data_IF_397789746663
#
_entry.id   IF_397789746663
#
_cell.length_a   1.000
_cell.length_b   1.000
_cell.length_c   1.000
_cell.angle_alpha   90.00
_cell.angle_beta   90.00
_cell.angle_gamma   90.00
#
_symmetry.space_group_name_H-M   'P 1'
#
loop_
_entity.id
_entity.type
_entity.pdbx_description
1 polymer ?
#
# COMPACT_ATOMS: atom_id res chain seq x y z
N UNK A 1 -42.78 46.99 -13.95
CA UNK A 1 -41.99 47.54 -12.94
C UNK A 1 -42.05 45.87 -11.96
N UNK A 2 -40.71 45.87 -11.65
CA UNK A 2 -40.41 45.92 -10.38
C UNK A 2 -40.90 45.60 -9.27
N UNK A 3 -40.82 44.71 -8.10
CA UNK A 3 -39.76 44.63 -7.30
C UNK A 3 -39.29 43.00 -6.63
N UNK A 4 -38.23 42.30 -7.08
CA UNK A 4 -37.58 41.55 -6.18
C UNK A 4 -37.37 41.50 -5.16
N UNK A 5 -37.12 40.18 -4.02
CA UNK A 5 -36.62 40.37 -2.90
C UNK A 5 -35.75 38.86 -2.55
N UNK A 6 -34.50 39.23 -2.96
CA UNK A 6 -33.12 38.43 -2.92
C UNK A 6 -32.98 37.62 -1.50
N UNK A 7 -32.34 36.34 -1.49
CA UNK A 7 -31.93 35.60 -0.74
C UNK A 7 -30.36 35.55 -1.17
N UNK A 8 -29.20 36.05 -0.65
CA UNK A 8 -27.61 35.95 -0.85
C UNK A 8 -27.16 35.17 0.20
N UNK A 9 -26.90 34.18 -0.23
CA UNK A 9 -25.84 33.02 0.24
C UNK A 9 -24.31 33.80 0.26
N UNK A 10 -23.82 33.86 1.50
CA UNK A 10 -22.65 35.01 1.50
C UNK A 10 -21.15 33.46 1.50
N UNK A 11 -20.55 33.53 1.01
CA UNK A 11 -19.25 32.59 1.33
C UNK A 11 -18.31 33.67 1.86
N UNK A 12 -17.64 32.62 2.84
CA UNK A 12 -16.27 32.95 3.13
C UNK A 12 -15.64 31.91 3.45
N UNK A 13 -14.28 31.82 2.23
CA UNK A 13 -12.95 31.49 2.71
C UNK A 13 -12.67 29.72 1.68
N UNK A 14 -12.70 29.82 1.01
CA UNK A 14 -11.23 29.48 0.12
C UNK A 14 -10.29 28.60 0.19
N UNK A 15 -10.07 27.28 0.29
CA UNK A 15 -9.21 26.92 -0.30
C UNK A 15 -9.75 26.12 -1.56
N UNK A 16 -9.27 27.27 -2.92
CA UNK A 16 -9.78 26.16 -4.17
C UNK A 16 -8.62 25.06 -4.29
N UNK A 17 -9.14 23.82 -4.22
CA UNK A 17 -8.44 22.38 -4.82
C UNK A 17 -8.98 22.86 -6.60
N UNK A 18 -7.91 23.69 -6.85
CA UNK A 18 -7.56 23.61 -8.62
C UNK A 18 -7.07 22.29 -8.61
N UNK A 19 -8.62 21.65 -9.15
CA UNK A 19 -8.29 20.44 -10.03
C UNK A 19 -8.02 21.12 -11.40
N UNK A 20 -6.54 21.48 -12.00
CA UNK A 20 -5.53 21.74 -12.65
C UNK A 20 -6.06 20.47 -13.78
N UNK A 21 -7.47 20.48 -14.44
CA UNK A 21 -8.23 19.59 -15.86
C UNK A 21 -7.76 21.19 -16.87
N UNK A 22 -6.49 21.20 -17.03
CA UNK A 22 -6.03 22.17 -18.11
C UNK A 22 -6.82 22.29 -19.81
N UNK A 23 -7.74 21.72 -19.42
CA UNK A 23 -8.73 21.69 -21.15
C UNK A 23 -10.12 22.59 -21.05
N UNK A 24 -10.56 23.73 -21.18
CA UNK A 24 -12.13 23.97 -21.55
C UNK A 24 -12.09 22.57 -21.84
N UNK A 25 -13.85 22.64 -21.30
CA UNK A 25 -14.66 21.53 -21.01
C UNK A 25 -15.34 20.84 -22.67
N UNK A 26 -14.40 19.84 -23.04
CA UNK A 26 -14.86 19.58 -24.57
C UNK A 26 -17.01 18.73 -24.21
N UNK A 27 -17.68 19.13 -25.02
CA UNK A 27 -18.61 18.19 -25.23
C UNK A 27 -18.46 16.70 -25.09
N UNK A 28 -18.73 15.80 -24.17
CA UNK A 28 -18.70 14.91 -24.14
C UNK A 28 -20.13 13.72 -24.62
N UNK A 29 -19.47 12.90 -25.59
CA UNK A 29 -20.69 11.77 -26.22
C UNK A 29 -20.70 10.56 -25.78
N UNK A 30 -21.89 10.40 -25.25
CA UNK A 30 -21.79 8.76 -24.60
C UNK A 30 -23.23 8.01 -25.38
N UNK A 31 -22.35 6.78 -26.25
CA UNK A 31 -23.52 6.08 -26.71
C UNK A 31 -23.55 4.62 -26.62
N UNK A 32 -24.20 3.89 -26.40
CA UNK A 32 -24.32 2.70 -26.26
C UNK A 32 -23.81 1.19 -26.98
N UNK A 33 -23.49 1.97 -28.32
CA UNK A 33 -23.22 1.33 -29.25
C UNK A 33 -23.03 1.85 -30.70
N UNK A 34 -22.26 1.14 -31.36
CA UNK A 34 -21.53 2.15 -32.90
C UNK A 34 -23.16 2.09 -33.73
N UNK A 35 -24.45 1.72 -33.59
CA UNK A 35 -25.94 2.23 -34.29
C UNK A 35 -26.02 3.32 -33.52
N UNK A 36 -26.22 3.52 -32.37
CA UNK A 36 -27.07 4.81 -31.22
C UNK A 36 -25.90 5.86 -31.99
N UNK A 37 -24.44 5.74 -32.02
CA UNK A 37 -23.40 6.50 -32.19
C UNK A 37 -23.65 7.04 -33.78
N UNK A 38 -24.09 6.17 -34.93
CA UNK A 38 -24.53 6.33 -36.11
C UNK A 38 -25.71 6.96 -36.59
N UNK A 39 -27.03 6.51 -35.59
CA UNK A 39 -27.98 7.41 -35.27
C UNK A 39 -28.19 8.93 -35.14
N UNK A 40 -27.29 9.14 -33.88
CA UNK A 40 -27.23 10.07 -33.35
C UNK A 40 -26.71 11.36 -34.47
N UNK A 41 -26.37 10.74 -35.49
CA UNK A 41 -25.75 11.85 -37.09
C UNK A 41 -24.68 12.92 -36.71
N UNK A 42 -24.25 12.41 -35.14
CA UNK A 42 -22.75 13.46 -35.09
C UNK A 42 -21.69 13.02 -35.47
N UNK A 43 -21.17 12.06 -35.50
CA UNK A 43 -19.90 10.89 -36.04
C UNK A 43 -20.65 10.15 -37.55
N UNK A 44 -19.80 10.13 -38.35
CA UNK A 44 -19.79 8.74 -39.47
C UNK A 44 -19.07 7.33 -38.57
N UNK A 45 -20.23 6.37 -39.75
CA UNK A 45 -19.99 4.80 -38.78
C UNK A 45 -18.39 4.61 -38.46
N UNK A 46 -17.37 4.75 -39.98
CA UNK A 46 -15.77 4.81 -39.59
C UNK A 46 -15.74 5.14 -38.30
N UNK A 47 -16.28 6.51 -37.52
CA UNK A 47 -15.52 6.85 -36.42
C UNK A 47 -16.01 6.67 -35.41
N UNK A 48 -17.70 6.09 -35.21
CA UNK A 48 -18.09 5.33 -34.24
C UNK A 48 -17.73 4.13 -33.62
N UNK A 49 -17.25 3.12 -34.92
CA UNK A 49 -16.38 1.76 -35.09
C UNK A 49 -15.02 1.98 -34.56
N UNK A 50 -14.58 2.86 -34.69
CA UNK A 50 -12.93 3.53 -34.71
C UNK A 50 -12.64 3.38 -32.94
N UNK A 51 -13.40 4.53 -32.51
CA UNK A 51 -13.71 4.91 -30.79
C UNK A 51 -14.14 3.52 -30.38
N UNK A 52 -15.25 2.94 -30.77
CA UNK A 52 -15.17 1.62 -30.25
C UNK A 52 -14.34 0.12 -29.77
N UNK A 53 -13.61 -0.01 -31.07
CA UNK A 53 -11.62 -0.48 -30.99
C UNK A 53 -10.90 -0.08 -29.62
N UNK A 54 -11.09 1.44 -29.87
CA UNK A 54 -10.14 2.45 -28.87
C UNK A 54 -10.55 2.13 -27.21
N UNK A 55 -12.01 2.18 -27.39
CA UNK A 55 -12.47 1.89 -25.87
C UNK A 55 -12.30 0.51 -25.36
N UNK A 56 -12.55 -0.87 -26.21
CA UNK A 56 -12.18 -2.10 -25.73
C UNK A 56 -10.73 -2.24 -25.98
N UNK A 57 -9.65 -2.06 -26.45
CA UNK A 57 -8.65 -2.16 -25.92
C UNK A 57 -8.08 -1.52 -24.66
N UNK A 58 -9.03 0.17 -24.31
CA UNK A 58 -8.53 0.54 -23.34
C UNK A 58 -9.44 -0.34 -22.10
N UNK A 59 -10.48 -1.02 -22.41
CA UNK A 59 -11.02 -1.77 -21.13
C UNK A 59 -10.55 -3.00 -20.70
N UNK A 60 -9.53 -3.55 -21.72
CA UNK A 60 -8.57 -4.41 -21.47
C UNK A 60 -7.80 -4.77 -20.56
N UNK A 61 -7.06 -3.05 -20.49
CA UNK A 61 -5.95 -2.75 -19.54
C UNK A 61 -6.80 -1.70 -18.39
N UNK A 62 -7.82 -1.87 -18.39
CA UNK A 62 -8.48 -0.80 -17.04
C UNK A 62 -9.48 -1.16 -16.16
N UNK A 63 -10.00 -2.40 -17.09
CA UNK A 63 -11.72 -2.45 -16.45
C UNK A 63 -11.40 -3.57 -15.27
N UNK A 64 -11.94 -3.25 -14.08
CA UNK A 64 -12.07 -4.03 -12.79
C UNK A 64 -12.18 -5.18 -12.89
N UNK A 65 -11.54 -5.93 -12.33
CA UNK A 65 -11.40 -7.33 -11.81
C UNK A 65 -12.18 -7.90 -10.95
N UNK A 66 -12.84 -8.84 -10.97
CA UNK A 66 -13.63 -9.40 -9.92
C UNK A 66 -13.36 -11.31 -10.27
N UNK A 67 -13.14 -11.86 -9.33
CA UNK A 67 -12.57 -13.36 -9.29
C UNK A 67 -14.08 -13.95 -9.27
N UNK A 68 -15.34 -13.24 -9.03
CA UNK A 68 -16.38 -14.44 -9.21
C UNK A 68 -17.08 -13.28 -9.73
N UNK A 69 -17.99 -14.19 -11.24
CA UNK A 69 -18.65 -13.56 -11.66
C UNK A 69 -20.25 -13.01 -11.19
N UNK A 70 -20.48 -13.19 -10.10
CA UNK A 70 -21.59 -12.88 -8.89
C UNK A 70 -21.07 -11.25 -8.30
N UNK A 71 -19.63 -11.11 -8.08
CA UNK A 71 -19.36 -9.69 -7.86
C UNK A 71 -19.45 -9.03 -8.73
N UNK A 72 -19.09 -9.22 -9.87
CA UNK A 72 -18.66 -8.05 -10.86
C UNK A 72 -20.26 -7.87 -11.47
N UNK A 73 -21.54 -8.86 -11.35
CA UNK A 73 -22.79 -8.47 -11.45
C UNK A 73 -23.28 -7.38 -10.56
N UNK A 74 -22.85 -7.81 -9.34
CA UNK A 74 -23.28 -7.05 -8.18
C UNK A 74 -23.27 -5.44 -8.41
N UNK A 75 -22.56 -5.11 -8.81
CA UNK A 75 -21.72 -4.23 -9.50
C UNK A 75 -22.32 -3.40 -11.19
N UNK A 76 -21.95 -4.29 -11.35
CA UNK A 76 -22.24 -3.88 -13.12
C UNK A 76 -23.22 -4.69 -13.59
N UNK A 77 -24.11 -5.43 -13.23
CA UNK A 77 -25.60 -5.95 -13.37
C UNK A 77 -25.05 -7.35 -14.37
N UNK A 78 -26.63 -8.09 -14.14
CA UNK A 78 -26.19 -9.68 -14.23
C UNK A 78 -25.85 -9.26 -16.12
N UNK A 79 -25.10 -10.08 -16.74
CA UNK A 79 -24.62 -10.31 -18.03
C UNK A 79 -24.01 -9.59 -18.36
N UNK A 80 -23.72 -8.41 -17.70
CA UNK A 80 -22.51 -7.44 -18.03
C UNK A 80 -21.22 -7.69 -17.78
N UNK A 81 -20.74 -8.71 -17.72
CA UNK A 81 -19.39 -9.46 -17.25
C UNK A 81 -18.94 -10.36 -18.31
N UNK A 82 -17.89 -10.33 -18.48
CA UNK A 82 -17.21 -10.83 -19.43
C UNK A 82 -15.98 -11.85 -18.80
N UNK A 83 -15.71 -13.25 -19.22
CA UNK A 83 -14.20 -13.18 -18.91
C UNK A 83 -12.99 -12.21 -19.31
N UNK A 84 -12.09 -12.52 -17.86
CA UNK A 84 -10.62 -11.77 -18.27
C UNK A 84 -10.36 -12.52 -19.11
N UNK A 85 -9.47 -11.97 -20.77
CA UNK A 85 -8.33 -13.08 -21.22
C UNK A 85 -7.63 -13.92 -19.98
N UNK A 86 -7.25 -15.10 -20.38
CA UNK A 86 -5.91 -15.82 -19.55
C UNK A 86 -5.23 -14.84 -19.80
N UNK A 87 -4.38 -14.72 -18.44
CA UNK A 87 -3.29 -14.07 -18.44
C UNK A 87 -3.65 -12.37 -18.65
N UNK A 88 -4.47 -11.78 -17.52
CA UNK A 88 -4.97 -10.39 -17.34
C UNK A 88 -4.35 -10.49 -15.54
N UNK A 89 -3.65 -11.32 -15.16
CA UNK A 89 -2.34 -10.47 -14.16
C UNK A 89 -2.10 -9.08 -14.54
N UNK A 90 -2.31 -8.35 -13.43
CA UNK A 90 -0.69 -6.60 -13.63
C UNK A 90 -0.05 -7.46 -14.40
N UNK A 91 0.82 -7.42 -15.97
CA UNK A 91 1.06 -7.54 -16.07
C UNK A 91 2.56 -6.58 -16.00
N UNK A 92 3.60 -7.73 -15.58
CA UNK A 92 5.02 -7.59 -14.67
C UNK A 92 5.64 -7.35 -15.82
N UNK A 93 6.12 -6.00 -16.60
CA UNK A 93 7.75 -6.15 -16.64
C UNK A 93 9.07 -6.94 -16.69
N UNK A 94 9.20 -7.14 -17.27
CA UNK A 94 10.03 -8.26 -16.91
C UNK A 94 11.73 -7.73 -17.80
N UNK A 95 12.56 -8.17 -17.08
CA UNK A 95 12.51 -9.21 -15.77
C UNK A 95 12.04 -8.61 -14.57
N UNK A 96 11.77 -9.13 -13.83
CA UNK A 96 11.43 -8.95 -12.41
C UNK A 96 12.75 -9.06 -11.38
N UNK A 97 13.13 -8.22 -10.65
CA UNK A 97 14.19 -7.91 -9.97
C UNK A 97 13.75 -7.96 -8.43
N UNK A 98 14.50 -8.69 -7.79
CA UNK A 98 14.52 -8.60 -6.03
C UNK A 98 15.77 -8.21 -5.21
N UNK A 99 15.95 -7.55 -4.48
CA UNK A 99 17.06 -6.85 -3.70
C UNK A 99 16.48 -6.78 -2.27
N UNK A 100 17.87 -7.12 -1.68
CA UNK A 100 18.28 -7.07 -0.59
C UNK A 100 19.90 -6.51 -0.21
N UNK A 101 20.07 -6.14 0.85
CA UNK A 101 21.03 -5.43 1.50
C UNK A 101 22.12 -6.83 1.25
N UNK A 102 23.37 -6.52 0.43
CA UNK A 102 24.06 -7.72 -0.05
C UNK A 102 24.57 -8.50 1.41
N UNK A 103 24.88 -8.20 2.24
CA UNK A 103 24.93 -9.03 3.36
C UNK A 103 24.09 -9.45 4.56
N UNK A 104 23.18 -9.43 4.31
CA UNK A 104 22.05 -9.44 4.75
C UNK A 104 21.38 -10.82 4.58
N UNK A 105 21.99 -12.31 5.34
CA UNK A 105 21.61 -13.28 5.04
C UNK A 105 19.91 -13.68 5.38
N UNK A 106 19.52 -13.04 6.51
CA UNK A 106 18.32 -12.83 6.58
C UNK A 106 17.32 -12.62 5.29
N UNK A 107 17.57 -11.13 4.87
CA UNK A 107 16.81 -11.34 3.99
C UNK A 107 17.06 -11.52 2.60
N UNK A 108 18.12 -12.36 2.46
CA UNK A 108 18.95 -12.99 1.04
C UNK A 108 17.89 -14.47 1.18
N UNK A 109 17.56 -14.75 2.39
CA UNK A 109 16.69 -16.20 2.49
C UNK A 109 15.28 -15.58 2.11
N UNK A 110 14.49 -14.53 2.81
CA UNK A 110 13.13 -13.92 2.28
C UNK A 110 13.27 -13.77 0.78
N UNK A 111 14.29 -13.32 0.20
CA UNK A 111 14.41 -12.43 -1.23
C UNK A 111 14.29 -14.18 -2.44
N UNK A 112 15.12 -15.26 -1.78
CA UNK A 112 14.96 -16.29 -2.59
C UNK A 112 14.22 -16.97 -2.42
N UNK A 113 13.21 -17.08 -1.61
CA UNK A 113 11.85 -17.81 -1.09
C UNK A 113 10.81 -17.23 -2.43
N UNK A 114 11.09 -15.62 -2.08
CA UNK A 114 10.16 -15.13 -3.50
C UNK A 114 10.01 -15.27 -4.97
N UNK A 115 11.59 -15.21 -5.15
CA UNK A 115 12.22 -14.84 -6.11
C UNK A 115 11.93 -16.29 -6.97
N UNK A 116 11.87 -17.53 -6.17
CA UNK A 116 11.27 -18.72 -6.74
C UNK A 116 9.59 -19.24 -6.92
N UNK A 117 9.16 -18.18 -5.85
CA UNK A 117 7.52 -18.48 -6.22
C UNK A 117 7.75 -17.80 -7.70
N UNK A 118 7.98 -16.47 -7.80
CA UNK A 118 7.75 -16.12 -9.05
C UNK A 118 8.86 -16.74 -10.21
N UNK A 119 9.32 -17.37 -10.16
CA UNK A 119 10.00 -18.32 -11.03
C UNK A 119 9.28 -19.42 -11.45
N UNK A 120 8.15 -20.29 -10.42
CA UNK A 120 7.49 -20.81 -10.34
C UNK A 120 5.99 -20.28 -10.90
N UNK A 121 6.12 -18.86 -11.34
CA UNK A 121 4.76 -18.11 -11.71
C UNK A 121 4.99 -17.88 -13.35
N UNK A 122 6.01 -18.54 -13.79
CA UNK A 122 6.79 -18.19 -14.97
C UNK A 122 7.65 -16.75 -15.23
N UNK A 123 7.93 -16.24 -14.04
CA UNK A 123 8.88 -14.58 -14.61
C UNK A 123 10.25 -15.21 -14.29
N UNK A 124 10.55 -14.30 -15.34
CA UNK A 124 11.91 -13.84 -15.47
C UNK A 124 12.58 -13.24 -13.80
N UNK A 125 12.59 -14.15 -12.51
CA UNK A 125 12.95 -13.49 -11.86
C UNK A 125 14.94 -13.76 -11.37
N UNK A 126 14.94 -12.28 -11.15
CA UNK A 126 16.25 -12.22 -11.11
C UNK A 126 17.20 -11.10 -9.73
N UNK A 127 17.89 -11.83 -9.11
CA UNK A 127 18.58 -11.32 -7.59
C UNK A 127 19.66 -10.08 -8.17
N UNK A 128 19.28 -9.23 -7.39
CA UNK A 128 20.28 -7.83 -7.47
C UNK A 128 20.47 -7.22 -5.65
N UNK A 129 21.75 -7.26 -5.38
CA UNK A 129 22.23 -6.62 -4.48
C UNK A 129 21.37 -5.05 -4.22
N UNK A 130 20.59 -4.48 -3.22
CA UNK A 130 20.34 -2.96 -3.37
C UNK A 130 21.66 -1.75 -3.66
N UNK A 131 23.22 -2.13 -2.82
CA UNK A 131 24.14 -1.71 -3.36
C UNK A 131 24.70 -1.84 -4.84
N UNK A 132 24.37 -2.44 -5.68
CA UNK A 132 24.62 -2.78 -6.88
C UNK A 132 23.55 -2.23 -7.81
N UNK A 133 22.30 -1.44 -7.27
CA UNK A 133 21.33 -1.05 -8.30
C UNK A 133 22.33 0.96 -8.80
N UNK A 134 22.38 0.85 -9.76
CA UNK A 134 23.03 2.62 -10.15
C UNK A 134 21.90 3.16 -11.38
N UNK A 135 21.82 4.08 -11.61
CA UNK A 135 21.25 5.22 -12.29
C UNK A 135 21.84 5.05 -13.34
N UNK A 136 21.31 5.01 -14.30
CA UNK A 136 21.79 5.97 -16.24
C UNK A 136 21.82 7.14 -15.81
N UNK A 137 22.23 7.54 -17.36
CA UNK A 137 22.82 8.83 -18.05
C UNK A 137 21.19 10.13 -17.58
N UNK A 138 19.65 9.13 -17.80
CA UNK A 138 18.53 9.91 -17.53
C UNK A 138 17.91 9.81 -16.13
N UNK A 139 18.76 8.71 -15.22
CA UNK A 139 18.15 8.37 -14.14
C UNK A 139 17.13 7.36 -13.79
N UNK A 140 16.77 6.62 -15.13
CA UNK A 140 16.35 5.09 -14.49
C UNK A 140 17.30 4.66 -14.31
N UNK A 141 16.83 3.20 -13.36
CA UNK A 141 17.51 2.71 -12.74
C UNK A 141 17.97 1.67 -13.28
N UNK A 142 19.17 1.01 -13.34
CA UNK A 142 20.32 -0.01 -13.98
C UNK A 142 20.74 -1.02 -12.83
N UNK A 143 20.93 -2.43 -13.68
CA UNK A 143 21.71 -3.18 -12.85
C UNK A 143 23.09 -2.97 -13.36
N UNK A 144 24.07 -4.20 -12.96
CA UNK A 144 25.94 -3.85 -12.95
C UNK A 144 26.28 -3.77 -14.67
N UNK A 145 24.95 -4.24 -15.42
CA UNK A 145 25.56 -4.68 -16.88
C UNK A 145 24.70 -3.11 -17.72
N UNK A 146 24.13 -1.60 -16.98
CA UNK A 146 23.74 -0.74 -17.09
C UNK A 146 22.53 -1.10 -18.04
N UNK A 147 21.69 -2.23 -18.23
CA UNK A 147 20.60 -2.64 -18.63
C UNK A 147 19.30 -1.72 -17.38
N UNK A 148 18.36 -1.49 -18.02
CA UNK A 148 17.47 -0.85 -17.00
C UNK A 148 16.43 -2.06 -16.68
N UNK A 149 16.00 -1.68 -15.07
CA UNK A 149 14.98 -2.85 -14.25
C UNK A 149 13.63 -1.81 -14.67
N UNK A 150 12.92 -2.79 -14.78
CA UNK A 150 11.36 -2.51 -15.62
C UNK A 150 10.86 -3.44 -14.35
N UNK A 151 10.89 -3.88 -13.63
CA UNK A 151 10.27 -4.35 -11.95
C UNK A 151 11.31 -4.48 -10.82
N UNK A 152 11.21 -3.51 -10.04
CA UNK A 152 12.01 -4.21 -8.80
C UNK A 152 11.06 -4.71 -7.66
N UNK A 153 11.28 -5.64 -6.78
CA UNK A 153 11.20 -6.05 -5.48
C UNK A 153 11.70 -5.52 -4.66
N UNK A 154 12.07 -4.67 -3.50
CA UNK A 154 13.02 -4.87 -2.38
C UNK A 154 12.11 -5.27 -0.72
N UNK A 155 13.35 -5.74 0.22
CA UNK A 155 13.61 -6.09 1.03
C UNK A 155 14.10 -4.18 2.01
N UNK A 156 14.44 -3.68 1.21
CA UNK A 156 15.62 -2.70 1.83
C UNK A 156 14.14 -1.04 2.11
N UNK A 157 14.11 -0.90 3.45
CA UNK A 157 12.98 -0.22 3.69
C UNK A 157 12.71 1.79 2.54
N UNK A 158 11.53 2.13 2.87
CA UNK A 158 11.10 2.84 1.88
C UNK A 158 11.77 4.07 2.48
N UNK A 159 11.53 4.64 3.53
CA UNK A 159 12.10 5.64 4.61
C UNK A 159 13.75 5.82 4.27
N UNK A 160 14.40 4.77 4.19
CA UNK A 160 15.76 4.92 4.30
C UNK A 160 16.44 5.16 2.87
N UNK A 161 15.53 4.80 1.34
CA UNK A 161 15.50 5.30 0.11
C UNK A 161 15.31 6.50 -0.47
N UNK A 162 14.41 6.80 0.55
CA UNK A 162 13.65 7.91 0.33
C UNK A 162 14.83 9.25 0.93
N UNK A 163 15.48 9.18 2.06
CA UNK A 163 16.57 10.08 2.61
C UNK A 163 17.86 9.81 1.94
N UNK A 164 18.00 8.98 1.12
CA UNK A 164 19.21 8.63 0.23
C UNK A 164 19.08 9.48 -1.16
N UNK A 165 20.45 9.57 -1.65
CA UNK A 165 20.49 10.34 -3.10
C UNK A 165 19.82 10.08 -4.08
N UNK A 166 19.42 8.54 -4.32
CA UNK A 166 18.52 7.88 -5.15
C UNK A 166 16.93 8.20 -5.18
N UNK A 167 17.41 8.42 -3.83
CA UNK A 167 14.94 9.20 -3.15
C UNK A 167 14.30 10.04 -4.50
N UNK A 168 14.99 10.81 -4.82
CA UNK A 168 14.53 11.64 -6.02
C UNK A 168 14.07 11.42 -6.90
N UNK A 169 14.53 10.18 -7.30
CA UNK A 169 14.79 9.91 -9.08
C UNK A 169 13.22 8.72 -8.79
N UNK A 170 12.60 8.26 -7.78
CA UNK A 170 11.91 7.77 -7.81
C UNK A 170 10.44 8.10 -8.44
N UNK A 171 10.45 9.50 -8.22
CA UNK A 171 9.51 10.15 -8.98
C UNK A 171 9.88 10.45 -10.47
N UNK A 172 9.22 9.78 -11.06
CA UNK A 172 9.00 9.98 -12.76
C UNK A 172 9.64 9.01 -13.43
N UNK A 173 10.57 7.24 -12.42
CA UNK A 173 10.97 6.23 -13.02
C UNK A 173 9.67 5.43 -13.58
N UNK A 174 10.50 5.17 -14.75
CA UNK A 174 9.28 3.47 -15.22
C UNK A 174 9.91 2.52 -14.82
N UNK A 175 10.88 2.14 -13.60
CA UNK A 175 10.64 1.43 -13.13
C UNK A 175 9.57 0.88 -12.16
N UNK A 176 9.00 0.04 -12.20
CA UNK A 176 7.75 -0.46 -11.38
C UNK A 176 8.29 -0.84 -9.98
N UNK A 177 7.85 -0.80 -8.67
CA UNK A 177 8.07 -1.39 -7.71
C UNK A 177 7.44 -2.21 -6.60
N UNK A 178 7.32 -3.19 -6.28
CA UNK A 178 6.51 -4.16 -5.50
C UNK A 178 7.78 -4.34 -4.34
N UNK A 179 7.06 -3.61 -2.77
CA UNK A 179 5.81 -2.62 -2.93
C UNK A 179 5.43 -1.63 -3.38
N UNK A 180 4.90 -0.80 -3.60
CA UNK A 180 4.90 0.35 -4.18
C UNK A 180 5.25 1.79 -3.44
N UNK A 181 5.77 3.04 -3.62
CA UNK A 181 5.92 3.92 -2.73
C UNK A 181 5.13 4.32 -1.47
N UNK A 182 3.59 4.12 -2.01
CA UNK A 182 2.97 4.55 -1.40
C UNK A 182 2.58 3.73 0.54
N UNK A 183 3.01 2.57 0.31
CA UNK A 183 3.33 1.91 1.20
C UNK A 183 3.95 2.19 1.67
N UNK A 184 5.13 3.44 2.02
CA UNK A 184 5.55 4.01 3.02
C UNK A 184 4.31 4.49 3.98
N UNK A 185 3.29 5.04 3.51
CA UNK A 185 2.29 5.68 4.73
C UNK A 185 1.48 4.53 5.20
N UNK A 186 1.53 3.43 4.88
CA UNK A 186 0.95 2.23 5.66
C UNK A 186 1.88 1.61 6.41
N UNK A 187 3.01 1.56 6.60
CA UNK A 187 3.91 1.45 7.19
C UNK A 187 4.54 2.04 8.51
N UNK A 188 4.08 3.39 7.85
CA UNK A 188 4.54 4.05 9.39
C UNK A 188 3.30 4.11 10.62
N UNK A 189 3.74 4.24 11.81
CA UNK A 189 3.35 3.69 12.92
C UNK A 189 1.75 5.40 12.92
N UNK A 190 2.28 6.60 12.15
CA UNK A 190 1.47 7.81 12.00
C UNK A 190 0.48 7.32 11.80
N UNK A 191 -0.19 6.30 10.66
CA UNK A 191 -1.46 5.83 10.27
C UNK A 191 -2.13 5.20 11.07
N UNK A 192 -1.88 4.91 12.46
CA UNK A 192 -2.46 4.55 13.65
C UNK A 192 -3.25 5.64 14.31
N UNK A 193 -2.37 6.93 14.12
CA UNK A 193 -3.44 7.91 15.03
C UNK A 193 -4.62 8.25 13.82
N UNK A 194 -4.19 8.45 12.71
CA UNK A 194 -5.04 8.87 11.75
C UNK A 194 -6.28 7.80 11.55
N UNK A 195 -5.95 6.49 11.24
CA UNK A 195 -7.26 5.45 11.76
C UNK A 195 -7.82 5.94 12.70
N UNK A 196 -7.10 5.77 13.94
CA UNK A 196 -8.36 6.01 15.13
C UNK A 196 -8.96 7.50 14.86
N UNK A 197 -8.61 8.78 14.64
CA UNK A 197 -9.25 10.12 14.28
C UNK A 197 -10.41 9.68 13.28
N UNK A 198 -10.12 9.02 12.50
CA UNK A 198 -11.47 8.98 11.14
C UNK A 198 -12.24 7.75 11.72
N UNK A 199 -11.64 6.44 12.20
CA UNK A 199 -12.79 5.54 13.11
C UNK A 199 -12.71 5.24 14.18
N UNK A 200 -12.81 6.26 15.40
CA UNK A 200 -12.89 5.93 16.67
C UNK A 200 -13.99 4.92 17.28
N UNK A 201 -13.52 4.09 18.11
CA UNK A 201 -14.28 2.75 18.56
C UNK A 201 -14.75 1.85 17.42
N UNK A 202 -13.72 2.08 16.35
CA UNK A 202 -13.76 0.60 15.74
C UNK A 202 -13.08 -0.64 16.64
N UNK A 203 -13.65 -1.80 16.53
CA UNK A 203 -13.37 -2.69 17.26
C UNK A 203 -11.74 -3.40 16.73
N UNK A 204 -11.15 -3.49 15.84
CA UNK A 204 -9.81 -3.76 15.68
C UNK A 204 -8.85 -2.40 15.95
N UNK A 205 -9.07 -0.94 16.82
CA UNK A 205 -8.10 -0.30 16.52
C UNK A 205 -8.24 0.31 18.39
N UNK A 206 -6.83 0.57 18.36
CA UNK A 206 -6.80 0.93 19.68
C UNK A 206 -6.43 2.69 19.77
N UNK A 207 -7.05 3.13 20.99
CA UNK A 207 -6.79 4.66 20.78
C UNK A 207 -5.68 5.32 20.24
N UNK A 208 -4.95 6.12 19.46
CA UNK A 208 -3.61 6.52 19.33
C UNK A 208 -3.60 7.61 18.76
N UNK A 209 -2.53 8.72 19.24
CA UNK A 209 -2.13 10.23 18.96
C UNK A 209 -1.08 10.37 18.37
N UNK A 210 -0.92 11.43 17.59
CA UNK A 210 0.29 11.52 17.94
C UNK A 210 1.05 12.04 18.90
N UNK A 211 2.42 11.80 19.53
CA UNK A 211 3.04 11.82 21.08
C UNK A 211 3.15 13.59 21.16
N UNK A 212 3.17 14.55 20.20
CA UNK A 212 3.06 15.70 20.21
C UNK A 212 1.96 16.61 20.63
N UNK A 213 1.03 15.34 20.65
CA UNK A 213 -0.37 16.01 20.98
C UNK A 213 -0.82 15.66 22.76
N UNK A 214 -0.33 16.79 23.49
CA UNK A 214 -0.16 16.31 25.36
C UNK A 214 -1.57 16.33 25.87
N UNK A 215 -2.23 17.14 24.74
CA UNK A 215 -4.06 16.76 25.41
C UNK A 215 -4.85 15.89 25.17
N UNK A 216 -4.23 14.58 24.09
CA UNK A 216 -5.00 13.71 24.00
C UNK A 216 -4.62 12.43 25.28
N UNK A 217 -6.03 12.43 25.47
CA UNK A 217 -6.42 11.45 26.69
C UNK A 217 -5.98 10.12 26.71
N UNK A 218 -5.02 9.10 27.05
CA UNK A 218 -5.26 8.14 26.54
C UNK A 218 -5.94 7.42 27.95
N UNK A 219 -6.97 6.15 27.88
CA UNK A 219 -6.72 5.10 28.97
C UNK A 219 -5.98 4.91 30.35
N UNK A 220 -5.82 4.05 31.16
CA UNK A 220 -4.68 3.71 31.55
C UNK A 220 -3.16 3.25 31.26
N UNK A 221 -2.43 3.25 30.81
CA UNK A 221 -1.65 2.81 30.34
C UNK A 221 -1.18 3.04 28.91
N UNK A 222 -0.31 3.31 28.41
CA UNK A 222 0.03 3.85 26.78
C UNK A 222 1.35 2.88 26.33
N UNK A 223 1.29 2.54 25.17
CA UNK A 223 3.15 2.67 24.39
C UNK A 223 3.28 3.95 23.88
N UNK A 224 4.56 4.43 23.76
CA UNK A 224 5.30 5.04 22.69
C UNK A 224 6.00 4.27 21.87
N UNK A 225 5.86 4.80 20.20
CA UNK A 225 6.53 3.62 19.33
C UNK A 225 6.69 4.77 17.97
N UNK A 226 8.04 4.93 17.87
CA UNK A 226 9.19 6.05 17.14
C UNK A 226 7.66 5.73 15.69
N UNK A 227 7.41 6.72 14.59
CA UNK A 227 6.78 6.39 13.43
C UNK A 227 7.61 5.55 12.45
N UNK A 228 8.87 5.10 12.52
CA UNK A 228 9.37 4.59 11.50
C UNK A 228 9.86 3.20 12.27
N UNK A 229 10.13 2.75 13.15
CA UNK A 229 10.95 2.22 14.08
C UNK A 229 10.26 0.66 13.92
N UNK A 230 10.82 -0.30 14.27
CA UNK A 230 10.86 -1.27 13.36
C UNK A 230 11.25 -2.92 14.68
N UNK A 231 10.76 -4.16 14.22
CA UNK A 231 11.42 -5.27 15.62
C UNK A 231 11.09 -4.48 16.88
N UNK A 232 10.02 -3.55 17.48
CA UNK A 232 10.00 -3.81 18.89
C UNK A 232 10.99 -2.59 19.65
N UNK A 233 11.94 -1.90 18.60
CA UNK A 233 13.04 -0.97 18.92
C UNK A 233 12.30 0.02 19.06
N UNK A 234 13.21 0.72 20.22
CA UNK A 234 12.51 2.01 20.64
C UNK A 234 11.33 2.27 21.32
N UNK A 235 10.72 0.94 22.01
CA UNK A 235 9.47 1.21 22.19
C UNK A 235 9.48 1.62 23.99
N UNK A 236 8.58 2.41 24.35
CA UNK A 236 8.20 2.77 25.54
C UNK A 236 7.11 2.26 25.85
N UNK A 237 6.56 1.03 26.91
CA UNK A 237 5.45 0.51 27.66
C UNK A 237 5.69 1.25 29.05
N UNK A 238 4.34 1.94 29.09
CA UNK A 238 3.52 1.88 30.17
C UNK A 238 2.36 1.44 30.25
N UNK A 239 2.33 0.05 30.93
CA UNK A 239 0.90 -0.55 31.41
C UNK A 239 0.40 0.29 32.67
N UNK A 240 -1.09 -0.38 32.85
CA UNK A 240 -1.71 0.22 33.76
C UNK A 240 -1.51 -0.53 35.62
N UNK A 241 -1.28 -1.35 35.37
CA UNK A 241 -0.67 -2.28 36.43
C UNK A 241 0.85 -1.79 37.02
N UNK A 242 1.34 -1.07 36.64
CA UNK A 242 2.69 -0.36 36.92
C UNK A 242 3.98 -0.86 35.98
N UNK A 243 3.64 -2.22 35.08
CA UNK A 243 4.65 -2.05 34.41
C UNK A 243 5.53 -1.04 33.43
N UNK A 244 6.82 -1.08 33.55
CA UNK A 244 7.34 0.19 32.74
C UNK A 244 8.30 -0.87 31.80
N UNK A 245 8.56 -0.40 30.67
CA UNK A 245 9.95 -1.23 29.97
C UNK A 245 9.93 -0.10 28.95
N UNK A 246 11.59 0.09 28.94
CA UNK A 246 12.30 1.10 27.47
C UNK A 246 13.05 -0.43 27.24
N UNK A 247 12.66 -0.53 25.41
CA UNK A 247 14.01 -0.73 24.60
C UNK A 247 14.59 -0.19 24.17
N UNK A 248 15.66 -0.50 23.61
CA UNK A 248 17.08 0.62 23.20
C UNK A 248 16.65 0.42 21.70
N UNK A 249 16.99 1.23 20.98
CA UNK A 249 17.86 1.45 19.43
C UNK A 249 17.49 2.43 18.67
N UNK A 250 18.03 2.73 17.44
CA UNK A 250 18.39 3.30 16.73
C UNK A 250 17.50 4.50 16.30
N UNK A 251 16.11 4.26 16.46
CA UNK A 251 14.96 5.43 16.21
C UNK A 251 14.93 6.79 16.86
N UNK A 252 14.93 7.85 16.20
CA UNK A 252 14.80 8.75 17.01
C UNK A 252 13.49 9.69 16.20
N UNK A 253 12.92 10.91 16.82
CA UNK A 253 11.74 11.74 15.96
C UNK A 253 10.79 11.81 16.27
N UNK A 254 10.12 11.42 15.88
CA UNK A 254 8.45 11.96 15.78
C UNK A 254 8.21 10.17 16.51
N UNK A 255 6.98 10.20 17.29
CA UNK A 255 6.49 8.79 17.55
C UNK A 255 4.89 9.36 17.84
N UNK A 256 4.21 7.24 18.35
CA UNK A 256 2.73 7.93 18.43
C UNK A 256 2.85 7.08 19.78
N UNK A 257 1.86 7.89 20.25
CA UNK A 257 1.15 7.26 21.36
C UNK A 257 0.15 6.35 21.24
N UNK A 258 0.01 5.17 21.38
CA UNK A 258 -1.33 3.95 21.81
C UNK A 258 -1.82 3.55 23.05
N UNK A 259 -2.88 3.58 23.54
CA UNK A 259 -3.52 2.80 24.42
C UNK A 259 -2.69 1.31 24.82
N UNK A 260 -1.96 1.09 25.76
CA UNK A 260 -1.81 -0.15 25.66
C UNK A 260 -2.79 -0.90 26.26
N UNK A 261 -2.28 -2.27 25.57
CA UNK A 261 -3.20 -3.40 25.17
C UNK A 261 -2.10 -4.99 25.30
N UNK A 262 -1.92 -5.60 26.30
CA UNK A 262 -0.71 -6.25 26.89
C UNK A 262 -1.33 -7.77 26.21
N UNK A 263 -0.21 -8.36 25.45
CA UNK A 263 -0.45 -9.64 24.78
C UNK A 263 -0.91 -10.54 26.06
N UNK A 264 -1.79 -11.70 25.71
CA UNK A 264 -1.77 -12.68 26.90
C UNK A 264 -0.53 -13.24 27.22
N UNK A 265 -0.16 -13.98 28.70
CA UNK A 265 1.15 -14.11 29.27
C UNK A 265 0.83 -15.74 28.87
N UNK A 266 1.09 -16.46 28.32
CA UNK A 266 0.89 -17.49 28.51
C UNK A 266 2.16 -18.24 28.65
N UNK A 267 2.24 -19.22 29.67
CA UNK A 267 3.41 -20.27 30.29
C UNK A 267 4.50 -19.33 30.41
N UNK A 268 4.39 -18.14 30.88
CA UNK A 268 5.51 -16.91 30.51
C UNK A 268 6.22 -16.59 29.11
N UNK A 269 5.17 -16.73 28.40
CA UNK A 269 5.39 -15.87 27.14
C UNK A 269 4.28 -15.46 26.31
N UNK A 270 4.51 -13.95 25.77
CA UNK A 270 3.67 -13.40 25.21
C UNK A 270 3.54 -13.12 23.37
N UNK A 271 2.64 -14.61 22.82
CA UNK A 271 2.27 -14.23 22.15
C UNK A 271 1.60 -13.48 20.89
N UNK A 272 1.87 -13.22 19.94
CA UNK A 272 1.44 -12.11 18.64
C UNK A 272 1.23 -12.79 17.58
N UNK A 273 0.12 -12.45 17.14
CA UNK A 273 -0.65 -13.16 15.91
C UNK A 273 -0.09 -11.93 14.48
N UNK A 274 0.36 -12.50 13.69
CA UNK A 274 0.67 -12.02 12.56
C UNK A 274 -0.30 -12.62 11.32
N UNK A 275 -0.80 -11.58 10.34
CA UNK A 275 -1.39 -12.08 9.63
C UNK A 275 -0.65 -11.39 8.16
N UNK A 276 -0.84 -12.30 7.32
CA UNK A 276 -0.44 -12.26 6.02
C UNK A 276 -1.61 -11.95 5.19
N UNK A 277 -1.57 -10.61 4.09
CA UNK A 277 -2.11 -10.19 3.38
C UNK A 277 -1.00 -10.23 1.96
N UNK A 278 -2.24 -10.96 0.54
CA UNK A 278 -1.56 -11.07 -0.43
C UNK A 278 -2.39 -10.42 -1.35
N UNK A 279 -1.61 -9.54 -2.63
CA UNK A 279 -2.86 -8.72 -2.95
C UNK A 279 -4.18 -7.62 -1.97
N UNK A 280 -5.18 -7.84 -2.08
CA UNK A 280 -6.47 -7.81 -1.21
C UNK A 280 -6.70 -8.94 -0.23
N UNK A 281 -6.20 -10.16 0.06
CA UNK A 281 -6.72 -11.54 0.86
C UNK A 281 -5.65 -11.82 1.82
N UNK A 282 -6.43 -11.73 2.94
CA UNK A 282 -5.63 -12.37 3.80
C UNK A 282 -5.26 -13.86 3.26
N UNK A 283 -4.67 -14.42 3.54
CA UNK A 283 -3.72 -15.54 2.85
C UNK A 283 -2.98 -16.49 3.74
N UNK A 284 -2.88 -16.32 5.38
CA UNK A 284 -1.94 -17.13 6.21
C UNK A 284 -1.68 -16.71 6.96
N UNK A 285 -1.35 -17.12 8.29
CA UNK A 285 -1.52 -16.50 9.52
C UNK A 285 0.08 -16.91 10.59
N UNK A 286 1.06 -16.07 11.32
CA UNK A 286 1.86 -16.77 11.76
C UNK A 286 1.62 -16.46 13.74
N UNK A 287 2.45 -17.10 14.22
CA UNK A 287 2.89 -16.92 15.46
C UNK A 287 4.04 -16.78 15.91
N UNK A 288 4.33 -15.54 16.96
CA UNK A 288 5.69 -15.13 17.40
C UNK A 288 5.53 -14.88 18.74
N UNK A 289 6.87 -15.39 19.39
CA UNK A 289 6.59 -15.29 21.07
C UNK A 289 7.77 -14.67 21.70
N UNK A 290 7.76 -13.96 22.77
CA UNK A 290 8.93 -13.71 23.50
C UNK A 290 8.43 -13.59 24.62
N UNK A 291 9.38 -14.05 25.27
CA UNK A 291 9.56 -13.89 27.29
C UNK A 291 9.02 -12.77 27.84
N UNK A 292 9.14 -11.72 26.95
CA UNK A 292 9.00 -10.38 27.17
C UNK A 292 7.78 -10.05 26.32
N UNK A 293 6.84 -8.95 27.07
CA UNK A 293 5.37 -8.06 25.96
C UNK A 293 5.65 -7.49 24.93
N UNK A 294 7.35 -6.79 24.89
CA UNK A 294 7.39 -6.18 23.50
C UNK A 294 8.19 -7.05 22.51
N UNK A 295 7.36 -7.88 21.50
CA UNK A 295 7.85 -8.94 20.43
C UNK A 295 8.93 -7.89 19.72
N UNK A 296 10.30 -8.68 19.53
CA UNK A 296 11.63 -8.54 19.12
C UNK A 296 11.92 -9.15 17.58
N UNK A 297 12.99 -8.78 17.10
CA UNK A 297 13.49 -9.11 15.83
C UNK A 297 13.64 -10.62 16.20
N UNK A 298 14.13 -10.51 17.55
CA UNK A 298 14.63 -12.05 18.20
C UNK A 298 13.48 -13.30 18.59
N UNK A 299 12.81 -12.58 18.59
CA UNK A 299 10.94 -13.51 19.23
C UNK A 299 11.22 -14.85 18.03
N UNK A 300 10.40 -15.95 18.75
CA UNK A 300 10.59 -17.18 17.94
C UNK A 300 9.27 -17.35 17.73
N UNK A 301 9.51 -18.24 16.32
CA UNK A 301 8.13 -18.42 15.55
C UNK A 301 7.68 -20.02 16.21
N UNK A 302 6.19 -19.72 16.51
CA UNK A 302 5.74 -21.00 16.73
C UNK A 302 5.29 -21.61 15.45
N UNK A 303 5.75 -23.00 15.68
CA UNK A 303 4.71 -24.04 13.99
C UNK A 303 3.46 -24.37 15.55
N UNK A 304 2.48 -24.01 14.43
CA UNK A 304 0.75 -23.76 14.82
C UNK A 304 0.36 -24.54 13.58
N UNK A 305 -1.63 -24.60 13.93
CA UNK A 305 -1.98 -25.76 13.27
C UNK A 305 -3.47 -25.05 13.17
N UNK A 306 -4.78 -25.26 12.35
CA UNK A 306 -5.82 -25.18 12.98
C UNK A 306 -6.39 -26.42 13.24
N UNK A 307 -7.36 -26.56 14.09
CA UNK A 307 -7.92 -27.71 14.59
C UNK A 307 -9.65 -27.18 13.78
N UNK A 308 -10.00 -28.38 12.81
CA UNK A 308 -11.57 -28.41 12.61
C UNK A 308 -12.43 -28.39 13.55
#
# INVERSE_FOLDING_TARGET
MKRSRTLRLVLIGSTPLMLAGCEPSRPGYLYRNPASCTTAAVFDRPICHHELELARAAHLQSAPRYRWRGDCEADFGAGRCEPAPDNTGLSVPQPLYFASVCDSLEDRGTIDYLRDIATQAGHDARHIAIEDIGLDRTGGFVDLDERHIPTLFKLYPWEFLLEEDFGPRIAGTFTRFIEPPWKAVLSNKGILALLWERHPGHPNLLPAFFDAEPEATLPAGWVRKPLFSREGANIQLHAADGLHLCVPGPYGGGAVRQACHLLPCLAGQYPVIGSWVVGDRACGIGIREDASPITQDSSRFLPHFILD
#
